data_IF_276609733935
#
_entry.id   IF_276609733935
#
_cell.length_a   1.000
_cell.length_b   1.000
_cell.length_c   1.000
_cell.angle_alpha   90.00
_cell.angle_beta   90.00
_cell.angle_gamma   90.00
#
_symmetry.space_group_name_H-M   'P 1'
#
loop_
_entity.id
_entity.type
_entity.pdbx_description
1 polymer ?
#
# COMPACT_ATOMS: atom_id res chain seq x y z
N UNK A 1 -27.59 12.77 -36.50
CA UNK A 1 -26.83 11.12 -36.67
C UNK A 1 -26.72 10.71 -35.55
N UNK A 2 -27.08 9.62 -34.46
CA UNK A 2 -26.74 9.30 -33.44
C UNK A 2 -26.06 7.92 -33.70
N UNK A 3 -24.78 8.27 -33.30
CA UNK A 3 -24.08 7.02 -33.35
C UNK A 3 -24.26 6.20 -32.59
N UNK A 4 -25.21 4.68 -32.81
CA UNK A 4 -24.92 3.95 -32.31
C UNK A 4 -23.59 3.21 -31.49
N UNK A 5 -23.07 3.78 -30.29
CA UNK A 5 -22.04 3.24 -30.07
C UNK A 5 -22.14 2.34 -29.00
N UNK A 6 -22.49 0.61 -29.23
CA UNK A 6 -22.51 0.02 -28.83
C UNK A 6 -20.46 -0.35 -28.40
N UNK A 7 -20.45 0.42 -27.47
CA UNK A 7 -18.99 0.95 -26.52
C UNK A 7 -18.72 -1.24 -26.12
N UNK A 8 -17.86 -1.65 -26.50
CA UNK A 8 -17.19 -2.55 -26.04
C UNK A 8 -16.88 -2.87 -24.64
N UNK A 9 -17.00 -3.93 -24.11
CA UNK A 9 -16.39 -4.20 -22.91
C UNK A 9 -14.82 -3.29 -22.43
N UNK A 10 -14.58 -2.35 -22.10
CA UNK A 10 -13.32 -1.71 -21.76
C UNK A 10 -12.55 -2.51 -20.77
N UNK A 11 -11.46 -3.38 -20.97
CA UNK A 11 -10.81 -4.63 -20.17
C UNK A 11 -10.19 -3.97 -19.78
N UNK A 12 -9.29 -2.66 -19.82
CA UNK A 12 -8.56 -2.16 -18.85
C UNK A 12 -8.95 -1.45 -17.90
N UNK A 13 -10.49 -0.66 -17.77
CA UNK A 13 -10.74 -0.29 -16.88
C UNK A 13 -11.09 -1.26 -15.81
N UNK A 14 -11.82 -2.59 -16.79
CA UNK A 14 -12.33 -4.14 -15.39
C UNK A 14 -11.12 -4.48 -14.73
N UNK A 15 -9.74 -4.66 -15.25
CA UNK A 15 -8.33 -4.93 -14.92
C UNK A 15 -8.05 -4.16 -13.63
N UNK A 16 -8.24 -3.13 -13.93
CA UNK A 16 -7.53 -1.63 -12.77
C UNK A 16 -8.89 -2.14 -11.92
N UNK A 17 -10.23 -1.59 -11.98
CA UNK A 17 -10.81 -1.66 -10.83
C UNK A 17 -11.05 -2.87 -10.38
N UNK A 18 -10.38 -4.28 -11.41
CA UNK A 18 -10.91 -5.27 -9.98
C UNK A 18 -9.07 -5.41 -8.94
N UNK A 19 -8.25 -4.81 -9.76
CA UNK A 19 -7.04 -4.84 -9.07
C UNK A 19 -7.44 -4.32 -7.19
N UNK A 20 -7.86 -2.80 -7.80
CA UNK A 20 -8.37 -1.83 -6.73
C UNK A 20 -9.08 -2.90 -5.55
N UNK A 21 -10.21 -3.08 -6.28
CA UNK A 21 -11.17 -3.82 -5.41
C UNK A 21 -10.77 -5.04 -4.85
N UNK A 22 -9.91 -6.17 -5.08
CA UNK A 22 -9.00 -7.24 -4.35
C UNK A 22 -8.05 -6.71 -3.43
N UNK A 23 -7.43 -5.31 -3.81
CA UNK A 23 -6.66 -4.77 -2.59
C UNK A 23 -7.37 -4.16 -1.71
N UNK A 24 -8.43 -3.66 -1.88
CA UNK A 24 -9.25 -2.62 -0.83
C UNK A 24 -9.85 -3.78 0.17
N UNK A 25 -10.50 -4.88 -0.26
CA UNK A 25 -11.43 -5.93 0.36
C UNK A 25 -10.25 -6.63 1.32
N UNK A 26 -8.73 -6.85 0.53
CA UNK A 26 -8.24 -7.55 1.74
C UNK A 26 -7.64 -6.95 2.40
N UNK A 27 -7.16 -5.35 2.43
CA UNK A 27 -7.04 -4.22 3.38
C UNK A 27 -8.33 -3.96 4.46
N UNK A 28 -9.12 -4.20 4.14
CA UNK A 28 -10.44 -3.80 4.92
C UNK A 28 -10.63 -4.81 6.08
N UNK A 29 -10.52 -6.53 5.30
CA UNK A 29 -10.55 -7.40 6.06
C UNK A 29 -9.78 -8.06 6.70
N UNK A 30 -8.29 -7.31 6.71
CA UNK A 30 -6.94 -7.18 7.33
C UNK A 30 -7.54 -6.20 9.15
N UNK A 31 -7.84 -4.96 8.36
CA UNK A 31 -8.45 -3.85 9.54
C UNK A 31 -9.04 -4.65 10.62
N UNK A 32 -10.36 -5.22 9.49
CA UNK A 32 -11.61 -5.33 10.81
C UNK A 32 -10.85 -6.66 11.74
N UNK A 33 -10.66 -7.48 11.12
CA UNK A 33 -10.06 -8.81 12.11
C UNK A 33 -9.24 -8.67 13.17
N UNK A 34 -7.85 -7.66 12.65
CA UNK A 34 -7.38 -7.11 13.54
C UNK A 34 -7.78 -6.21 14.92
N UNK A 35 -9.00 -5.44 14.47
CA UNK A 35 -9.58 -4.56 15.46
C UNK A 35 -10.70 -5.33 16.31
N UNK A 36 -10.88 -6.27 15.30
CA UNK A 36 -12.21 -7.04 16.16
C UNK A 36 -11.41 -8.39 17.08
N UNK A 37 -10.33 -8.59 16.89
CA UNK A 37 -9.13 -9.32 18.20
C UNK A 37 -8.51 -8.02 19.50
N UNK A 38 -8.61 -7.36 18.76
CA UNK A 38 -8.33 -6.45 20.07
C UNK A 38 -8.86 -5.54 20.64
N UNK A 39 -10.14 -5.32 20.60
CA UNK A 39 -11.31 -4.50 21.12
C UNK A 39 -11.50 -3.08 19.99
N UNK A 40 -10.34 -2.72 20.49
CA UNK A 40 -10.45 -1.43 19.44
C UNK A 40 -9.17 -1.01 18.88
N UNK A 41 -9.30 0.01 17.09
CA UNK A 41 -8.36 0.67 17.20
C UNK A 41 -7.01 1.69 18.00
N UNK A 42 -6.50 1.70 18.73
CA UNK A 42 -5.77 2.45 19.54
C UNK A 42 -5.34 3.48 19.10
N UNK A 43 -5.04 4.20 17.38
CA UNK A 43 -5.18 4.91 16.81
C UNK A 43 -6.40 5.92 16.94
N UNK A 44 -7.41 5.31 16.99
CA UNK A 44 -8.59 6.09 16.96
C UNK A 44 -9.48 6.16 18.56
N UNK A 45 -8.64 5.88 19.42
CA UNK A 45 -9.01 5.80 20.81
C UNK A 45 -9.06 7.49 21.35
N UNK A 46 -8.19 8.41 21.17
CA UNK A 46 -7.99 10.04 21.26
C UNK A 46 -8.55 10.68 20.00
N UNK A 47 -8.75 10.63 19.28
CA UNK A 47 -9.33 10.97 17.86
C UNK A 47 -10.48 10.96 18.04
N UNK A 48 -11.55 10.30 18.07
CA UNK A 48 -12.91 9.64 18.57
C UNK A 48 -13.45 10.62 19.56
N UNK A 49 -12.52 11.25 20.36
CA UNK A 49 -13.83 12.42 21.27
C UNK A 49 -13.38 13.83 20.91
N UNK A 50 -13.07 13.84 19.71
CA UNK A 50 -12.91 15.35 19.40
C UNK A 50 -13.39 14.87 17.72
N UNK A 51 -14.59 15.83 17.40
CA UNK A 51 -15.47 15.56 15.98
C UNK A 51 -14.41 16.33 14.85
N UNK A 52 -13.11 17.44 15.35
CA UNK A 52 -12.81 18.22 14.49
C UNK A 52 -11.82 16.98 13.51
N UNK A 53 -10.84 16.24 15.07
CA UNK A 53 -9.61 15.54 14.57
C UNK A 53 -10.70 14.40 13.37
N UNK A 54 -11.12 13.53 14.55
CA UNK A 54 -12.10 12.82 13.88
C UNK A 54 -12.15 12.83 12.03
N UNK A 55 -13.14 14.54 12.10
CA UNK A 55 -13.19 14.33 10.29
C UNK A 55 -12.02 14.66 9.37
N UNK A 56 -11.06 15.74 10.15
CA UNK A 56 -9.60 15.62 9.21
C UNK A 56 -8.89 14.28 9.06
N UNK A 57 -8.78 12.97 10.42
CA UNK A 57 -8.25 11.85 9.88
C UNK A 57 -9.11 11.51 8.76
N UNK A 58 -10.36 11.48 8.57
CA UNK A 58 -11.52 10.51 7.59
C UNK A 58 -10.98 11.23 6.13
N UNK A 59 -10.78 12.63 5.93
CA UNK A 59 -10.47 13.58 5.13
C UNK A 59 -9.14 13.23 4.33
N UNK A 60 -8.26 13.04 5.39
CA UNK A 60 -6.77 12.96 5.14
C UNK A 60 -6.70 11.28 4.62
N UNK A 61 -7.70 10.64 5.14
CA UNK A 61 -7.44 9.14 4.42
C UNK A 61 -8.23 8.98 3.49
N UNK A 62 -9.25 9.30 2.98
CA UNK A 62 -10.38 9.87 1.53
C UNK A 62 -9.15 10.46 0.60
N UNK A 63 -8.09 11.85 0.77
CA UNK A 63 -6.96 12.37 0.02
C UNK A 63 -6.29 11.04 -0.19
N UNK A 64 -5.91 10.12 1.20
CA UNK A 64 -4.59 9.39 0.41
C UNK A 64 -5.53 8.49 -0.46
N UNK A 65 -6.31 7.73 -0.27
CA UNK A 65 -7.18 6.67 -0.92
C UNK A 65 -7.12 7.03 -2.93
N UNK A 66 -7.75 8.69 -2.79
CA UNK A 66 -7.94 8.89 -4.08
C UNK A 66 -6.61 9.42 -4.79
N UNK A 67 -5.57 9.71 -4.13
CA UNK A 67 -4.52 9.75 -4.69
C UNK A 67 -3.92 8.55 -5.32
N UNK A 68 -3.79 7.20 -4.54
CA UNK A 68 -3.53 5.83 -4.83
C UNK A 68 -4.27 5.72 -6.23
N UNK A 69 -5.58 5.74 -6.32
CA UNK A 69 -6.40 4.97 -7.40
C UNK A 69 -6.41 6.14 -8.49
N UNK A 70 -5.99 7.50 -8.35
CA UNK A 70 -5.99 8.43 -9.38
C UNK A 70 -5.34 7.76 -10.60
N UNK A 71 -4.12 7.05 -11.05
CA UNK A 71 -4.14 6.36 -12.05
C UNK A 71 -5.08 5.81 -12.87
N UNK A 72 -5.64 5.10 -11.76
CA UNK A 72 -6.34 4.48 -12.68
C UNK A 72 -8.08 5.07 -12.97
N UNK A 73 -8.66 6.05 -12.17
CA UNK A 73 -9.31 7.28 -12.55
C UNK A 73 -8.89 7.69 -13.42
N UNK A 74 -8.40 7.85 -14.15
CA UNK A 74 -8.02 8.43 -14.96
C UNK A 74 -8.06 7.93 -16.70
N UNK A 75 -7.23 6.57 -16.29
CA UNK A 75 -7.72 5.41 -17.56
C UNK A 75 -9.24 4.77 -17.53
N UNK A 76 -9.97 4.50 -16.49
CA UNK A 76 -11.37 4.50 -16.48
C UNK A 76 -12.26 5.76 -17.15
N UNK A 77 -11.94 6.70 -16.57
CA UNK A 77 -12.24 7.92 -17.43
C UNK A 77 -12.68 8.19 -18.74
N UNK A 78 -11.45 7.45 -19.64
CA UNK A 78 -10.99 7.47 -20.87
C UNK A 78 -11.46 6.28 -21.77
N UNK A 79 -12.41 5.56 -21.76
CA UNK A 79 -12.61 4.68 -22.42
C UNK A 79 -12.13 4.05 -23.58
N UNK A 80 -10.80 2.90 -22.90
CA UNK A 80 -9.87 2.18 -23.52
C UNK A 80 -10.18 0.59 -23.69
N UNK A 81 -10.43 -0.12 -25.28
CA UNK A 81 -10.78 -1.10 -25.05
C UNK A 81 -9.59 -2.35 -25.18
N UNK A 82 -8.22 -1.53 -25.15
CA UNK A 82 -7.38 -3.28 -25.36
C UNK A 82 -6.65 -3.02 -24.48
N UNK A 83 -5.48 -4.51 -24.45
CA UNK A 83 -4.73 -4.45 -23.44
C UNK A 83 -3.48 -4.25 -23.91
N UNK A 84 -2.15 -3.65 -23.17
CA UNK A 84 -1.55 -2.99 -24.17
C UNK A 84 -0.22 -3.78 -22.69
N UNK A 85 0.91 -3.17 -23.72
CA UNK A 85 2.09 -3.83 -22.80
C UNK A 85 2.46 -3.20 -21.66
N UNK A 86 2.12 -2.46 -21.11
CA UNK A 86 2.36 -1.40 -20.29
C UNK A 86 1.22 -1.96 -18.91
N UNK A 87 -0.01 -2.18 -19.48
CA UNK A 87 -0.97 -2.80 -18.91
C UNK A 87 -0.34 -4.67 -18.00
N UNK A 88 -0.09 -5.26 -18.89
CA UNK A 88 0.78 -6.53 -18.62
C UNK A 88 1.92 -6.28 -17.67
N UNK A 89 3.01 -5.70 -17.99
CA UNK A 89 3.88 -4.93 -17.14
C UNK A 89 3.14 -4.64 -15.82
N UNK A 90 2.73 -3.63 -15.55
CA UNK A 90 1.91 -3.39 -14.31
C UNK A 90 1.41 -3.71 -13.83
N UNK A 91 0.31 -4.88 -14.20
CA UNK A 91 -0.19 -6.01 -13.69
C UNK A 91 1.02 -7.06 -13.09
N UNK A 92 1.72 -7.29 -13.57
CA UNK A 92 2.98 -8.40 -13.13
C UNK A 92 3.53 -7.34 -11.92
N UNK A 93 3.68 -6.24 -11.62
CA UNK A 93 4.04 -5.70 -10.92
C UNK A 93 3.05 -4.98 -9.25
N UNK A 94 2.32 -4.97 -10.08
CA UNK A 94 0.76 -4.75 -9.03
C UNK A 94 0.90 -6.57 -8.23
N UNK A 95 0.65 -7.58 -8.91
CA UNK A 95 0.46 -8.68 -8.47
C UNK A 95 1.89 -9.15 -7.54
N UNK A 96 3.05 -8.95 -7.50
CA UNK A 96 4.49 -9.17 -6.96
C UNK A 96 4.35 -8.02 -5.59
N UNK A 97 3.67 -7.11 -5.83
CA UNK A 97 3.64 -5.71 -4.56
C UNK A 97 3.15 -6.23 -3.95
N UNK A 98 1.54 -6.95 -4.52
CA UNK A 98 0.37 -7.47 -3.38
C UNK A 98 0.83 -8.66 -2.74
N UNK A 99 1.51 -9.89 -3.50
CA UNK A 99 1.99 -10.90 -2.37
C UNK A 99 3.06 -10.65 -1.91
N UNK A 100 3.88 -9.84 -2.12
CA UNK A 100 4.93 -9.13 -1.16
C UNK A 100 4.48 -8.76 -0.03
N UNK A 101 3.28 -8.06 0.41
CA UNK A 101 2.65 -7.33 1.54
C UNK A 101 2.22 -8.80 1.87
N UNK A 102 1.11 -9.45 1.60
CA UNK A 102 0.41 -10.38 2.05
C UNK A 102 1.34 -11.28 2.52
N UNK A 103 2.58 -11.90 1.84
CA UNK A 103 3.54 -12.92 2.65
C UNK A 103 4.58 -11.45 3.96
N UNK A 104 4.92 -11.07 3.61
CA UNK A 104 5.05 -10.00 5.07
C UNK A 104 4.32 -9.66 6.06
N UNK A 105 3.12 -9.58 6.42
CA UNK A 105 1.85 -9.14 6.75
C UNK A 105 1.69 -10.75 7.93
N UNK A 106 1.12 -11.71 6.78
CA UNK A 106 1.49 -13.02 7.19
C UNK A 106 2.55 -13.69 8.07
N UNK A 107 3.74 -13.46 7.60
CA UNK A 107 5.23 -13.79 8.72
C UNK A 107 5.07 -12.87 9.86
N UNK A 108 5.02 -11.52 9.91
CA UNK A 108 4.40 -10.86 11.18
C UNK A 108 3.19 -11.29 12.28
N UNK A 109 2.34 -11.69 11.39
CA UNK A 109 1.14 -12.37 12.15
C UNK A 109 1.52 -13.60 13.31
N UNK A 110 2.04 -14.32 11.85
CA UNK A 110 2.56 -15.49 12.59
C UNK A 110 3.74 -15.42 13.57
N UNK A 111 4.26 -15.10 13.26
CA UNK A 111 5.42 -14.23 14.35
C UNK A 111 5.26 -13.85 15.56
N UNK A 112 4.27 -12.95 15.56
CA UNK A 112 3.38 -12.12 17.06
C UNK A 112 2.94 -13.69 17.92
N UNK A 113 2.09 -14.83 17.54
CA UNK A 113 1.31 -15.38 18.34
C UNK A 113 1.88 -16.16 19.35
N UNK A 114 3.48 -16.89 18.52
CA UNK A 114 4.47 -17.09 19.19
C UNK A 114 5.46 -16.58 20.40
N UNK A 115 5.92 -15.23 20.07
CA UNK A 115 7.05 -14.39 20.05
C UNK A 115 6.25 -13.23 20.39
N UNK A 116 5.37 -13.21 21.53
CA UNK A 116 4.79 -11.81 22.23
C UNK A 116 5.64 -10.76 22.96
N UNK A 117 5.91 -9.50 22.11
CA UNK A 117 6.82 -8.38 22.78
C UNK A 117 8.32 -8.31 22.06
N UNK A 118 8.51 -9.18 21.21
CA UNK A 118 9.75 -9.59 20.23
C UNK A 118 9.56 -8.82 19.21
N UNK A 119 10.49 -8.53 18.73
CA UNK A 119 10.25 -7.91 17.01
C UNK A 119 10.93 -8.96 15.99
N UNK A 120 10.62 -9.07 15.13
CA UNK A 120 10.82 -9.65 14.26
C UNK A 120 11.60 -9.14 13.14
N UNK A 121 12.70 -10.35 12.57
CA UNK A 121 13.84 -10.28 11.87
C UNK A 121 14.35 -11.23 11.07
N UNK A 122 13.71 -11.95 10.42
CA UNK A 122 13.75 -12.76 9.93
C UNK A 122 12.83 -13.19 8.61
N UNK A 123 12.89 -14.15 7.50
CA UNK A 123 11.99 -13.76 6.06
C UNK A 123 12.33 -12.14 5.60
N UNK A 124 11.08 -12.16 4.90
CA UNK A 124 11.11 -10.63 4.14
C UNK A 124 11.71 -9.42 5.47
N UNK A 125 11.24 -9.76 6.43
CA UNK A 125 11.71 -9.01 7.94
C UNK A 125 13.58 -8.86 7.69
N UNK A 126 13.75 -9.93 6.91
CA UNK A 126 15.58 -9.85 7.22
C UNK A 126 15.82 -8.76 5.83
N UNK A 127 15.59 -8.78 4.84
CA UNK A 127 15.70 -7.92 4.18
C UNK A 127 15.51 -6.53 4.10
N UNK A 128 14.60 -6.31 4.50
CA UNK A 128 13.90 -4.53 5.02
C UNK A 128 12.62 -4.81 6.25
N UNK A 129 12.84 -3.42 6.77
CA UNK A 129 12.40 -3.61 8.11
C UNK A 129 11.08 -2.89 7.83
N UNK A 130 10.17 -2.50 6.80
CA UNK A 130 8.95 -2.82 6.50
C UNK A 130 8.78 -3.42 5.53
N UNK A 131 8.74 -4.40 5.44
CA UNK A 131 8.52 -5.52 3.62
C UNK A 131 7.18 -5.16 3.50
N UNK A 132 6.39 -4.83 4.22
CA UNK A 132 4.55 -4.73 3.91
C UNK A 132 4.24 -3.42 3.49
N UNK A 133 4.98 -2.48 3.60
CA UNK A 133 5.00 -1.07 3.25
C UNK A 133 5.88 -0.78 1.84
N UNK A 134 7.02 -1.52 1.23
CA UNK A 134 7.63 -1.68 0.32
C UNK A 134 6.51 -2.35 -0.75
N UNK A 135 6.10 -3.49 -0.48
CA UNK A 135 4.75 -4.23 -1.31
C UNK A 135 3.87 -3.18 -1.77
N UNK A 136 3.05 -2.55 -0.84
CA UNK A 136 2.10 -1.61 -0.65
C UNK A 136 2.32 -0.86 -1.82
N UNK A 137 3.62 0.02 -1.60
CA UNK A 137 4.61 0.72 -3.24
C UNK A 137 5.00 0.38 -4.07
N UNK A 138 5.45 -0.74 -4.49
CA UNK A 138 5.54 -1.74 -5.43
C UNK A 138 4.01 -2.18 -5.97
N UNK A 139 2.93 -2.03 -5.56
CA UNK A 139 1.54 -2.36 -5.77
C UNK A 139 0.95 -1.30 -6.49
N UNK A 140 0.87 -0.14 -6.03
CA UNK A 140 0.77 1.13 -6.06
C UNK A 140 1.88 1.90 -8.17
N UNK A 141 2.76 1.32 -7.65
CA UNK A 141 3.68 1.84 -8.95
C UNK A 141 3.26 0.39 -10.04
N UNK A 142 2.78 -0.41 -9.83
CA UNK A 142 2.24 -0.96 -10.99
C UNK A 142 1.18 -0.82 -11.37
N UNK A 143 0.40 0.19 -10.77
CA UNK A 143 -1.05 0.34 -11.51
C UNK A 143 -0.76 1.69 -11.75
N UNK A 144 -0.02 2.15 -11.79
CA UNK A 144 0.54 3.50 -12.64
C UNK A 144 1.20 3.00 -13.94
N UNK A 145 1.79 1.70 -13.74
CA UNK A 145 2.85 1.47 -14.90
C UNK A 145 1.65 1.19 -15.79
N UNK A 146 0.52 0.44 -15.42
CA UNK A 146 -0.74 0.00 -16.24
C UNK A 146 -1.50 1.03 -17.21
N UNK A 147 -1.46 2.45 -16.53
CA UNK A 147 -2.10 3.15 -16.81
C UNK A 147 -1.59 3.77 -17.95
N UNK A 148 0.17 4.17 -17.53
CA UNK A 148 0.73 5.00 -18.47
C UNK A 148 0.49 4.78 -20.28
N UNK A 149 0.38 3.73 -20.71
CA UNK A 149 -0.29 3.44 -21.58
C UNK A 149 -1.29 4.21 -22.46
N UNK A 150 -1.83 4.62 -21.57
CA UNK A 150 -3.44 5.06 -22.34
C UNK A 150 -3.65 6.42 -21.79
N UNK A 151 -2.33 7.41 -21.74
CA UNK A 151 -2.55 8.87 -21.41
C UNK A 151 -1.39 9.16 -22.50
N UNK A 152 -1.61 9.60 -24.06
CA UNK A 152 -0.65 10.09 -24.66
C UNK A 152 -0.17 11.91 -23.96
N UNK A 153 -1.03 12.73 -23.11
CA UNK A 153 -0.49 14.25 -23.10
C UNK A 153 -0.83 13.74 -21.38
N UNK A 154 0.92 14.70 -20.45
CA UNK A 154 0.69 14.89 -19.10
C UNK A 154 0.60 13.58 -18.28
N UNK A 155 1.28 12.23 -19.25
CA UNK A 155 1.18 11.01 -18.60
C UNK A 155 2.29 11.21 -17.20
N UNK A 156 3.40 12.48 -16.97
CA UNK A 156 3.72 12.49 -15.63
C UNK A 156 2.83 12.83 -14.00
N UNK A 157 2.21 12.93 -14.70
CA UNK A 157 1.35 13.69 -13.58
C UNK A 157 1.01 12.29 -12.30
N UNK A 158 0.76 10.71 -13.52
CA UNK A 158 0.52 9.63 -12.98
C UNK A 158 1.87 9.31 -11.98
N UNK A 159 3.17 9.79 -11.98
CA UNK A 159 4.66 9.71 -11.34
C UNK A 159 3.79 10.50 -9.73
N UNK A 160 3.04 10.64 -9.72
CA UNK A 160 2.74 11.69 -8.44
C UNK A 160 2.24 10.79 -7.96
N UNK A 161 1.37 9.35 -8.03
CA UNK A 161 1.16 8.67 -7.05
C UNK A 161 2.20 7.99 -6.59
N UNK A 162 2.84 6.97 -6.97
CA UNK A 162 3.81 6.24 -6.49
C UNK A 162 4.95 7.77 -5.23
N UNK A 163 5.11 8.43 -6.06
CA UNK A 163 6.02 9.62 -5.12
C UNK A 163 5.35 9.69 -3.66
N UNK A 164 3.99 10.21 -4.11
CA UNK A 164 2.55 10.38 -2.64
C UNK A 164 3.36 9.38 -1.95
N UNK A 165 3.43 8.35 -2.57
CA UNK A 165 2.62 7.15 -1.84
C UNK A 165 4.23 6.51 -1.09
N UNK A 166 5.30 6.92 -1.67
CA UNK A 166 6.53 6.79 -0.80
C UNK A 166 6.92 7.82 0.47
N UNK A 167 6.13 8.84 0.21
CA UNK A 167 6.57 9.86 0.94
C UNK A 167 5.35 9.63 2.09
N UNK A 168 4.16 9.69 1.78
CA UNK A 168 3.28 9.33 3.05
C UNK A 168 3.99 8.26 3.57
N UNK A 169 4.32 6.89 3.35
CA UNK A 169 4.65 5.89 4.10
C UNK A 169 6.05 6.26 5.03
N UNK A 170 6.54 6.79 4.36
CA UNK A 170 8.20 7.27 5.12
C UNK A 170 8.38 8.55 6.24
N UNK A 171 7.37 9.43 5.51
CA UNK A 171 7.59 10.81 5.96
C UNK A 171 6.31 10.97 7.12
N UNK A 172 4.67 10.89 6.50
CA UNK A 172 3.96 11.11 7.44
C UNK A 172 3.41 9.92 8.29
N UNK A 173 2.85 8.88 7.91
CA UNK A 173 2.29 7.46 8.51
C UNK A 173 3.03 6.53 8.83
N UNK A 174 3.53 5.97 7.99
CA UNK A 174 4.13 4.56 8.35
C UNK A 174 5.30 4.25 8.93
N UNK A 175 6.31 4.23 8.67
CA UNK A 175 7.39 3.86 9.55
C UNK A 175 8.27 4.81 10.83
N UNK A 176 7.81 6.23 10.22
CA UNK A 176 8.86 6.68 11.21
C UNK A 176 7.97 6.42 12.93
N UNK A 177 6.76 6.44 12.42
CA UNK A 177 5.79 6.06 13.67
C UNK A 177 6.53 4.63 14.47
N UNK A 178 6.36 3.53 13.59
CA UNK A 178 6.87 2.61 13.38
C UNK A 178 7.96 2.33 14.24
N UNK A 179 8.97 3.12 14.05
CA UNK A 179 10.40 2.97 14.27
C UNK A 179 10.47 3.81 15.34
N UNK A 180 9.74 4.92 15.89
CA UNK A 180 9.87 5.35 17.20
C UNK A 180 9.48 4.15 18.19
N UNK A 181 8.07 3.62 17.70
CA UNK A 181 7.68 2.83 18.72
C UNK A 181 8.28 1.39 18.63
N UNK A 182 9.01 1.13 17.67
CA UNK A 182 10.07 -0.16 17.71
C UNK A 182 11.11 0.60 19.18
N UNK A 183 11.97 1.54 19.03
CA UNK A 183 12.91 2.13 19.69
C UNK A 183 12.63 2.59 21.29
N UNK A 184 11.35 2.77 21.14
CA UNK A 184 10.73 2.88 22.72
C UNK A 184 10.52 1.19 23.36
N UNK A 185 10.66 0.24 22.70
CA UNK A 185 10.29 -1.33 23.45
C UNK A 185 11.59 -1.84 23.40
N UNK A 186 12.23 -1.86 22.03
CA UNK A 186 13.86 -2.63 22.07
C UNK A 186 14.78 -1.94 21.88
N UNK A 187 14.94 -0.64 21.92
CA UNK A 187 16.08 0.36 21.77
C UNK A 187 16.72 0.15 22.53
N UNK A 188 17.14 -0.24 23.98
CA UNK A 188 18.07 -0.73 24.99
C UNK A 188 19.06 -2.71 24.46
N UNK A 189 18.00 -3.19 23.46
CA UNK A 189 18.60 -4.66 22.89
C UNK A 189 19.97 -4.28 21.78
N UNK A 190 20.45 -4.74 22.33
CA UNK A 190 21.24 -4.95 21.30
C UNK A 190 21.44 -5.32 20.11
N UNK A 191 20.50 -6.35 20.24
CA UNK A 191 19.87 -7.30 18.95
C UNK A 191 18.65 -6.74 18.00
N UNK A 192 18.61 -5.76 18.87
CA UNK A 192 17.27 -4.92 18.28
C UNK A 192 18.63 -3.53 17.41
N UNK A 193 19.31 -3.11 18.21
CA UNK A 193 20.32 -2.07 17.31
C UNK A 193 21.34 -3.02 16.31
N UNK A 194 21.88 -3.69 16.59
CA UNK A 194 22.34 -4.75 15.46
C UNK A 194 21.76 -4.70 14.38
N UNK A 195 20.08 -5.24 14.85
CA UNK A 195 19.34 -5.99 13.25
C UNK A 195 18.89 -4.57 12.49
N UNK A 196 18.76 -2.82 13.06
CA UNK A 196 18.75 -1.26 12.24
C UNK A 196 19.99 -1.25 11.82
N UNK A 197 20.71 -1.82 12.13
CA UNK A 197 22.54 -1.35 11.32
C UNK A 197 22.46 -2.29 10.06
N UNK A 198 22.12 -3.25 9.89
CA UNK A 198 22.46 -4.65 9.26
C UNK A 198 21.14 -4.36 7.96
N UNK A 199 19.69 -3.96 8.46
CA UNK A 199 18.25 -4.10 7.26
C UNK A 199 18.16 -2.55 7.37
N UNK A 200 18.17 -2.06 6.24
CA UNK A 200 17.81 -1.08 5.00
C UNK A 200 16.26 -0.50 6.10
N UNK A 201 16.08 0.51 5.51
CA UNK A 201 14.78 0.82 6.21
C UNK A 201 13.50 0.41 5.49
N UNK A 202 13.59 0.55 4.34
CA UNK A 202 12.49 0.41 3.37
C UNK A 202 13.14 -0.12 1.93
N UNK A 203 13.71 0.08 0.94
CA UNK A 203 13.97 -1.12 -0.04
C UNK A 203 14.75 -2.36 0.21
N UNK A 204 14.28 -3.45 0.11
CA UNK A 204 14.91 -4.62 0.48
C UNK A 204 16.54 -4.90 -0.30
N UNK A 205 17.56 -5.03 0.96
CA UNK A 205 18.61 -5.85 0.44
C UNK A 205 18.41 -6.94 -0.55
N UNK A 206 19.02 -6.89 -1.38
CA UNK A 206 19.04 -8.19 -2.11
C UNK A 206 20.34 -9.25 -2.12
N UNK A 207 21.54 -8.91 -1.67
CA UNK A 207 22.48 -9.25 -1.04
C UNK A 207 23.13 -8.89 0.58
#
# INVERSE_FOLDING_TARGET
MIKNSYQGIDLISLLLGFMVIIWASRLSLFLFLRVKKSGEDVRFKKIKHSFSWFLMTFMLQGMWVFMCIFPALIVISSFNSEINNYAIVGSAVWLFGFLFEIVADNQKSNFNKFNKGKFISTGLWSMTRHPNYFGEFILWLGITIASLGYIDNYKYILLLTPIFVYLLLTRVSGVNLLEEIGEKRWGDSKEYQKYKEKTPLFFPKIF
#
